data_IF_353258042333
#
_entry.id   IF_353258042333
#
_cell.length_a   1.000
_cell.length_b   1.000
_cell.length_c   1.000
_cell.angle_alpha   90.00
_cell.angle_beta   90.00
_cell.angle_gamma   90.00
#
_symmetry.space_group_name_H-M   'P 1'
#
loop_
_entity.id
_entity.type
_entity.pdbx_description
1 polymer ?
#
# COMPACT_ATOMS: atom_id res chain seq x y z
N UNK A 1 1.74 34.92 17.41
CA UNK A 1 2.90 34.44 16.09
C UNK A 1 4.09 35.22 16.72
N UNK A 2 5.19 34.61 16.58
CA UNK A 2 6.79 35.67 17.01
C UNK A 2 7.58 35.15 16.11
N UNK A 3 7.85 36.49 15.11
CA UNK A 3 9.23 36.38 14.39
C UNK A 3 10.52 37.15 14.51
N UNK A 4 11.30 36.49 14.65
CA UNK A 4 12.69 36.79 14.64
C UNK A 4 13.60 36.38 13.33
N UNK A 5 14.06 37.02 12.64
CA UNK A 5 14.69 36.94 11.41
C UNK A 5 15.78 38.16 10.88
N UNK A 6 16.78 37.53 10.59
CA UNK A 6 17.76 38.73 9.84
C UNK A 6 18.18 38.21 8.35
N UNK A 7 18.48 38.80 7.48
CA UNK A 7 18.57 38.45 5.87
C UNK A 7 19.25 39.77 5.39
N UNK A 8 19.75 39.70 4.19
CA UNK A 8 20.15 40.28 3.05
C UNK A 8 19.28 39.90 1.60
N UNK A 9 20.04 39.90 0.46
CA UNK A 9 19.46 39.85 -0.77
C UNK A 9 19.46 38.58 -0.97
N UNK A 10 20.54 37.86 -0.69
CA UNK A 10 21.01 36.15 -0.97
C UNK A 10 20.96 35.28 -0.18
N UNK A 11 20.25 35.45 1.30
CA UNK A 11 19.75 34.58 2.36
C UNK A 11 18.96 35.39 3.11
N UNK A 12 18.23 34.68 3.76
CA UNK A 12 17.83 34.62 5.47
C UNK A 12 17.71 33.67 6.10
N UNK A 13 18.08 34.36 7.35
CA UNK A 13 18.42 33.09 8.45
C UNK A 13 17.35 33.70 9.67
N UNK A 14 15.92 32.34 9.92
CA UNK A 14 15.07 32.63 10.53
C UNK A 14 15.87 32.22 11.51
N UNK A 15 15.64 33.18 12.78
CA UNK A 15 16.17 32.55 14.21
C UNK A 15 15.24 32.08 15.00
N UNK A 16 13.99 32.44 14.66
CA UNK A 16 12.63 31.68 15.19
C UNK A 16 11.21 32.12 14.67
N UNK A 17 10.46 31.27 14.33
CA UNK A 17 9.33 31.44 14.23
C UNK A 17 8.55 30.41 15.11
N UNK A 18 8.20 31.42 15.89
CA UNK A 18 6.98 30.61 16.98
C UNK A 18 5.32 30.82 16.28
N UNK A 19 4.64 29.71 16.82
CA UNK A 19 3.23 29.65 16.10
C UNK A 19 2.70 28.63 17.33
N UNK A 20 1.82 29.55 17.65
CA UNK A 20 0.76 28.60 18.80
C UNK A 20 -0.28 28.39 18.21
N UNK A 21 -0.46 27.19 17.93
CA UNK A 21 -1.95 26.60 17.28
C UNK A 21 -2.32 24.82 17.44
N UNK A 22 -3.60 24.51 17.63
CA UNK A 22 -3.57 23.25 17.72
C UNK A 22 -2.53 23.50 19.30
N UNK A 23 -3.38 24.11 20.04
CA UNK A 23 -3.45 23.96 21.59
C UNK A 23 -2.28 23.81 21.96
N UNK A 24 -0.83 23.98 21.18
CA UNK A 24 0.59 23.72 21.02
C UNK A 24 1.08 24.76 20.58
N UNK A 25 2.31 24.43 20.42
CA UNK A 25 3.42 25.53 20.28
C UNK A 25 4.76 24.85 18.61
N UNK A 26 4.43 25.31 17.65
CA UNK A 26 5.71 24.62 16.81
C UNK A 26 6.60 26.11 17.01
N UNK A 27 7.98 25.69 16.75
CA UNK A 27 8.98 26.43 16.70
C UNK A 27 9.56 26.15 15.14
N UNK A 28 9.78 27.17 14.29
CA UNK A 28 10.51 26.84 13.36
C UNK A 28 11.90 27.45 12.98
N UNK A 29 12.97 27.31 13.20
CA UNK A 29 14.37 27.48 12.64
C UNK A 29 15.11 26.93 11.18
N UNK A 30 15.30 28.21 10.20
CA UNK A 30 15.64 28.05 8.66
C UNK A 30 16.61 28.83 8.65
N UNK A 31 17.58 28.41 8.02
CA UNK A 31 18.87 29.44 6.78
C UNK A 31 17.67 28.73 5.88
N UNK A 32 17.58 29.79 5.02
CA UNK A 32 17.47 29.87 3.14
C UNK A 32 18.51 30.88 2.75
N UNK A 33 18.59 29.75 1.46
CA UNK A 33 20.07 30.59 0.57
C UNK A 33 19.46 30.77 -0.86
N UNK A 34 19.71 31.50 -1.65
CA UNK A 34 19.30 31.50 -3.29
C UNK A 34 20.17 32.87 -4.15
N UNK A 35 21.61 32.40 -3.92
CA UNK A 35 22.41 32.66 -4.48
C UNK A 35 22.76 32.01 -5.71
N UNK A 36 22.78 31.20 -5.57
CA UNK A 36 22.93 29.53 -7.10
C UNK A 36 22.01 29.01 -7.18
N UNK A 37 21.35 28.64 -6.20
CA UNK A 37 20.25 27.68 -6.04
C UNK A 37 19.47 27.99 -4.75
N UNK A 38 18.00 27.39 -5.03
CA UNK A 38 17.32 27.94 -3.50
C UNK A 38 17.81 26.43 -2.83
N UNK A 39 18.23 26.73 -1.52
CA UNK A 39 18.83 26.20 -0.81
C UNK A 39 18.25 25.92 1.02
N UNK A 40 17.93 25.08 1.64
CA UNK A 40 17.67 25.74 3.02
C UNK A 40 18.40 24.31 4.08
N UNK A 41 18.02 24.93 5.17
CA UNK A 41 18.01 23.74 6.49
C UNK A 41 17.45 24.50 7.22
N UNK A 42 16.55 23.15 7.67
CA UNK A 42 15.35 23.66 9.01
C UNK A 42 15.25 22.79 10.24
N UNK A 43 15.00 23.58 11.27
CA UNK A 43 14.87 22.62 12.37
C UNK A 43 13.36 23.06 12.43
N UNK A 44 12.07 22.11 12.87
CA UNK A 44 10.98 22.33 12.89
C UNK A 44 10.92 21.11 14.97
N UNK A 45 10.18 21.97 15.63
CA UNK A 45 9.91 21.53 16.97
C UNK A 45 8.54 21.33 17.02
N UNK A 46 7.66 20.64 17.47
CA UNK A 46 6.62 20.63 18.02
C UNK A 46 5.97 20.02 19.19
N UNK A 47 5.66 21.13 20.15
CA UNK A 47 5.58 20.70 21.64
C UNK A 47 4.00 21.34 21.82
N UNK A 48 3.24 19.84 22.41
CA UNK A 48 2.05 19.57 23.04
C UNK A 48 1.09 19.62 21.90
N UNK A 49 1.05 19.25 20.52
CA UNK A 49 0.15 19.55 19.27
C UNK A 49 -0.93 18.74 19.49
N UNK A 50 -2.27 19.05 19.90
CA UNK A 50 -3.53 18.49 19.99
C UNK A 50 -3.70 19.04 18.42
N UNK A 51 -4.13 17.61 17.87
CA UNK A 51 -5.05 17.38 16.72
C UNK A 51 -6.35 17.30 16.74
N UNK A 52 -7.23 17.13 18.09
CA UNK A 52 -8.43 17.26 18.24
C UNK A 52 -9.28 18.23 17.59
N UNK A 53 -8.87 19.45 17.49
CA UNK A 53 -9.76 21.25 16.84
C UNK A 53 -10.08 20.70 15.65
N UNK A 54 -8.85 19.58 14.59
CA UNK A 54 -9.25 19.45 12.68
C UNK A 54 -10.07 18.22 12.92
N UNK A 55 -9.28 17.24 14.21
CA UNK A 55 -9.46 15.81 13.47
C UNK A 55 -10.57 15.66 15.46
N UNK A 56 -11.37 15.40 15.30
CA UNK A 56 -12.41 15.48 16.82
C UNK A 56 -11.68 13.90 17.14
N UNK A 57 -12.17 12.83 16.35
CA UNK A 57 -11.41 11.62 16.66
C UNK A 57 -10.36 11.07 17.16
N UNK A 58 -8.99 12.15 16.81
CA UNK A 58 -7.90 11.98 16.91
C UNK A 58 -7.59 12.81 18.12
N UNK A 59 -7.40 12.80 19.20
CA UNK A 59 -7.00 13.94 20.11
C UNK A 59 -5.49 12.84 20.36
N UNK A 60 -4.69 13.95 20.57
CA UNK A 60 -3.78 13.96 20.73
C UNK A 60 -2.78 15.13 22.01
N UNK A 61 -1.62 14.44 21.99
CA UNK A 61 -0.15 15.19 23.01
C UNK A 61 1.01 15.01 22.04
N UNK A 62 1.32 15.40 21.10
CA UNK A 62 2.19 15.26 20.06
C UNK A 62 3.66 16.68 20.47
N UNK A 63 5.03 15.51 20.52
CA UNK A 63 5.79 16.55 20.31
C UNK A 63 7.03 15.83 19.50
N UNK A 64 8.10 16.68 18.56
CA UNK A 64 8.51 16.10 17.69
C UNK A 64 9.74 17.08 17.27
N UNK A 65 10.50 16.86 16.81
CA UNK A 65 11.89 17.27 16.37
C UNK A 65 11.81 17.13 14.76
N UNK A 66 11.89 17.87 14.03
CA UNK A 66 12.16 17.50 12.50
C UNK A 66 13.41 18.38 11.51
N UNK A 67 14.37 17.89 11.52
CA UNK A 67 15.72 18.48 11.19
C UNK A 67 15.32 18.07 8.96
N UNK A 68 15.54 19.25 8.48
CA UNK A 68 15.44 19.29 7.13
C UNK A 68 16.61 20.04 6.64
N UNK A 69 16.89 19.52 5.48
CA UNK A 69 18.06 20.19 4.27
C UNK A 69 17.89 19.75 2.89
N UNK A 70 17.84 20.71 1.59
CA UNK A 70 17.70 20.40 0.71
C UNK A 70 18.37 21.62 -0.26
N UNK A 71 17.45 21.64 -1.82
CA UNK A 71 18.22 22.78 -2.52
C UNK A 71 16.84 21.98 -3.75
N UNK A 72 17.00 23.37 -4.77
CA UNK A 72 15.93 23.25 -5.87
C UNK A 72 17.01 24.15 -6.73
N UNK A 73 17.29 23.25 -8.05
CA UNK A 73 18.05 23.89 -8.96
C UNK A 73 17.67 23.30 -10.02
N UNK A 74 16.90 24.84 -10.74
CA UNK A 74 16.68 24.35 -12.61
C UNK A 74 15.55 23.45 -13.00
N UNK A 75 14.95 23.84 -11.56
CA UNK A 75 13.29 22.56 -11.64
C UNK A 75 13.63 21.47 -10.50
N UNK A 76 14.82 21.07 -10.44
CA UNK A 76 15.12 19.55 -9.92
C UNK A 76 15.53 20.04 -8.62
N UNK A 77 14.24 19.15 -7.54
CA UNK A 77 15.06 19.50 -5.82
C UNK A 77 15.58 18.38 -5.50
N UNK A 78 16.26 18.21 -4.24
CA UNK A 78 16.42 16.92 -3.35
C UNK A 78 16.51 17.32 -2.07
N UNK A 79 15.78 16.99 -1.28
CA UNK A 79 15.11 16.81 0.13
C UNK A 79 16.11 15.62 0.94
N UNK A 80 17.01 16.24 2.28
CA UNK A 80 16.97 14.76 3.32
C UNK A 80 16.65 15.61 4.50
N UNK A 81 15.73 14.49 5.42
CA UNK A 81 15.32 14.60 6.81
C UNK A 81 16.30 13.80 7.23
N UNK A 82 17.78 14.16 7.74
CA UNK A 82 18.54 13.32 9.17
C UNK A 82 17.86 13.25 10.65
N UNK A 83 16.66 14.08 11.10
CA UNK A 83 16.38 13.57 12.00
C UNK A 83 15.05 13.92 11.63
N UNK A 84 14.21 12.87 12.12
CA UNK A 84 12.50 12.75 11.93
C UNK A 84 12.82 12.00 13.59
N UNK A 85 12.21 12.31 14.78
CA UNK A 85 11.59 11.58 15.96
C UNK A 85 9.83 12.82 16.28
N UNK A 86 8.76 12.08 16.50
CA UNK A 86 7.10 12.16 16.78
C UNK A 86 7.28 11.37 18.09
N UNK A 87 7.13 11.71 18.81
CA UNK A 87 6.42 11.37 20.44
C UNK A 87 5.12 11.92 21.04
N UNK A 88 4.76 11.47 21.97
CA UNK A 88 3.60 11.59 22.58
C UNK A 88 2.61 10.25 22.74
N UNK A 89 1.27 11.14 22.49
CA UNK A 89 0.01 10.09 22.84
C UNK A 89 -0.83 10.48 21.51
N UNK A 90 -1.63 9.95 20.85
CA UNK A 90 -2.92 10.03 20.17
C UNK A 90 -3.63 8.85 20.86
N UNK A 91 -5.02 9.45 21.24
CA UNK A 91 -5.62 9.11 22.30
C UNK A 91 -4.86 8.83 24.00
N UNK A 92 -5.37 7.33 23.78
CA UNK A 92 -4.33 6.85 24.43
C UNK A 92 -3.39 6.04 24.48
N UNK A 93 -2.82 6.24 23.32
CA UNK A 93 -1.84 5.41 22.69
C UNK A 93 -0.84 5.93 22.83
N UNK A 94 0.40 5.37 23.27
CA UNK A 94 1.95 5.74 23.14
C UNK A 94 1.99 5.81 21.56
N UNK A 95 2.51 6.94 20.87
CA UNK A 95 2.94 7.51 19.87
C UNK A 95 4.80 7.71 19.97
N UNK A 96 5.64 6.83 18.66
CA UNK A 96 6.73 7.29 18.93
C UNK A 96 7.35 6.84 17.33
N UNK A 97 7.77 8.18 16.73
CA UNK A 97 8.09 7.69 15.26
C UNK A 97 9.51 8.21 15.09
N UNK A 98 10.71 7.58 14.66
CA UNK A 98 11.99 7.87 14.45
C UNK A 98 12.35 7.66 13.04
N UNK A 99 12.95 8.29 12.42
CA UNK A 99 13.71 8.01 11.05
C UNK A 99 14.68 8.63 10.36
N UNK A 100 15.19 8.66 9.19
CA UNK A 100 15.91 9.42 8.12
C UNK A 100 15.18 8.58 6.73
N UNK A 101 15.12 10.09 5.99
CA UNK A 101 14.75 10.07 4.44
C UNK A 101 15.17 11.00 3.77
N UNK A 102 15.73 10.45 2.32
CA UNK A 102 16.13 11.18 1.44
C UNK A 102 15.20 11.32 0.17
N UNK A 103 15.21 11.99 -0.45
CA UNK A 103 14.40 12.30 -1.46
C UNK A 103 14.52 13.12 -2.66
N UNK A 104 14.53 12.74 -3.63
CA UNK A 104 14.74 14.03 -5.10
C UNK A 104 13.53 13.55 -6.80
N UNK A 105 13.78 14.48 -6.65
CA UNK A 105 12.71 15.12 -7.97
C UNK A 105 12.36 13.85 -9.17
N UNK A 106 13.02 13.08 -9.36
CA UNK A 106 13.43 11.41 -9.63
C UNK A 106 12.66 10.88 -9.46
N UNK A 107 11.61 10.66 -8.25
CA UNK A 107 10.92 9.85 -7.64
C UNK A 107 12.11 8.64 -6.62
N UNK A 108 13.27 9.18 -6.48
CA UNK A 108 14.01 8.05 -5.96
C UNK A 108 14.13 8.72 -4.47
N UNK A 109 13.83 7.52 -3.74
CA UNK A 109 13.73 7.74 -2.02
C UNK A 109 14.85 6.77 -1.70
N UNK A 110 15.69 7.18 -0.08
CA UNK A 110 16.37 6.64 -0.02
C UNK A 110 15.84 6.25 1.54
N UNK A 111 15.72 5.48 2.27
CA UNK A 111 15.04 5.14 4.08
C UNK A 111 15.87 4.53 4.62
N UNK A 112 16.71 4.71 5.05
CA UNK A 112 18.03 4.11 6.05
C UNK A 112 17.10 3.37 6.85
N UNK A 113 16.32 3.88 7.82
CA UNK A 113 15.57 3.30 8.56
C UNK A 113 14.25 4.03 9.46
N UNK A 114 13.12 3.40 9.23
CA UNK A 114 12.04 4.12 9.28
C UNK A 114 11.12 3.43 10.63
N UNK A 115 11.01 3.94 11.81
CA UNK A 115 10.12 3.12 12.84
C UNK A 115 9.05 3.95 13.28
N UNK A 116 7.96 3.31 13.26
CA UNK A 116 6.54 3.49 13.74
C UNK A 116 6.16 2.66 14.98
N UNK A 117 5.47 3.39 16.01
CA UNK A 117 4.78 2.66 16.98
C UNK A 117 3.89 3.66 17.05
N UNK A 118 2.89 2.61 17.95
CA UNK A 118 1.40 3.02 17.95
C UNK A 118 0.77 2.33 19.41
N UNK A 119 0.76 2.30 20.32
CA UNK A 119 0.62 1.66 21.12
C UNK A 119 1.28 0.80 21.02
N UNK A 120 0.66 -0.86 21.25
CA UNK A 120 1.10 -2.22 21.09
C UNK A 120 1.90 -2.36 19.77
N UNK A 121 1.46 -1.44 18.72
CA UNK A 121 1.68 -1.82 16.96
C UNK A 121 2.90 -0.76 16.86
N UNK A 122 3.48 -2.08 15.81
CA UNK A 122 4.78 -1.42 15.53
C UNK A 122 4.68 -1.57 13.76
N UNK A 123 5.74 -0.95 12.86
CA UNK A 123 5.81 -0.98 11.71
C UNK A 123 7.75 -0.38 11.54
N UNK A 124 8.42 -1.24 10.99
CA UNK A 124 9.76 -0.64 10.42
C UNK A 124 9.54 -1.26 8.91
N UNK A 125 9.86 0.23 8.07
CA UNK A 125 10.48 0.47 6.65
C UNK A 125 12.22 0.71 6.52
N UNK A 126 12.62 0.12 5.48
CA UNK A 126 13.95 0.43 5.37
C UNK A 126 14.49 0.56 3.58
N UNK A 127 15.16 0.88 3.01
CA UNK A 127 15.54 1.02 2.10
C UNK A 127 15.81 1.47 0.95
N UNK A 128 15.73 1.38 -0.41
CA UNK A 128 15.51 2.16 -1.49
C UNK A 128 14.01 2.51 -2.29
N UNK A 129 13.80 3.04 -2.89
CA UNK A 129 12.97 3.38 -3.72
C UNK A 129 12.89 4.01 -5.18
N UNK A 130 13.38 3.77 -6.18
CA UNK A 130 13.08 4.25 -7.27
C UNK A 130 12.84 4.12 -8.31
N UNK A 131 12.42 4.52 -9.83
CA UNK A 131 11.86 4.20 -11.28
C UNK A 131 12.83 2.92 -11.71
N UNK A 132 14.04 3.42 -11.25
CA UNK A 132 15.17 1.73 -11.73
C UNK A 132 15.21 0.93 -10.83
N UNK A 133 15.32 1.39 -9.19
CA UNK A 133 15.87 0.39 -8.32
C UNK A 133 14.76 0.10 -7.42
N UNK A 134 14.78 -0.74 -6.84
CA UNK A 134 13.52 -1.03 -5.63
C UNK A 134 14.30 -1.99 -4.64
N UNK A 135 14.47 -1.59 -3.44
CA UNK A 135 15.00 -2.37 -2.46
C UNK A 135 14.38 -1.96 -1.31
N UNK A 136 13.49 -2.90 -0.84
CA UNK A 136 12.38 -2.02 0.34
C UNK A 136 12.29 -3.59 1.02
N UNK A 137 12.37 -3.10 2.27
CA UNK A 137 12.22 -3.68 3.64
C UNK A 137 11.24 -3.43 4.65
N UNK A 138 9.98 -4.06 4.93
CA UNK A 138 8.69 -3.43 5.28
C UNK A 138 8.58 -5.10 6.53
N UNK A 139 8.17 -4.50 7.49
CA UNK A 139 8.33 -5.51 8.50
C UNK A 139 6.72 -4.80 9.63
N UNK A 140 5.34 -5.64 9.79
CA UNK A 140 4.32 -5.05 10.61
C UNK A 140 4.52 -6.14 11.55
N UNK A 141 4.41 -5.63 12.88
CA UNK A 141 3.51 -6.21 14.04
C UNK A 141 2.65 -5.21 14.99
N UNK A 142 1.08 -6.01 14.64
CA UNK A 142 0.35 -4.84 14.82
C UNK A 142 -0.84 -5.69 15.60
N UNK A 143 -0.35 -6.19 17.29
CA UNK A 143 -1.34 -6.64 17.94
C UNK A 143 -2.37 -6.41 18.53
N UNK A 144 -2.89 -4.95 17.72
CA UNK A 144 -4.04 -4.45 18.56
C UNK A 144 -4.31 -3.41 17.28
N UNK A 145 -5.09 -3.71 16.17
CA UNK A 145 -5.42 -2.89 15.17
C UNK A 145 -6.67 -1.65 15.71
N UNK A 146 -7.23 -2.09 16.60
CA UNK A 146 -8.10 -0.94 17.30
C UNK A 146 -7.83 0.45 17.70
N UNK A 147 -6.02 0.17 18.27
CA UNK A 147 -5.22 1.33 18.97
C UNK A 147 -5.19 1.95 17.54
N UNK A 148 -4.75 1.57 15.92
CA UNK A 148 -4.36 2.16 15.15
C UNK A 148 -5.45 2.61 14.22
N UNK A 149 -6.43 2.67 13.92
CA UNK A 149 -7.44 3.43 13.46
C UNK A 149 -8.94 3.04 14.38
N UNK A 150 -9.99 3.81 13.92
CA UNK A 150 -10.94 3.80 14.79
C UNK A 150 -11.78 2.48 13.99
N UNK A 151 -12.74 2.04 14.45
CA UNK A 151 -13.39 0.99 13.94
C UNK A 151 -12.85 -0.31 13.08
N UNK A 152 -11.43 0.21 13.40
CA UNK A 152 -10.54 -1.36 12.88
C UNK A 152 -10.23 -2.29 14.06
N UNK A 153 -10.90 -3.61 13.96
CA UNK A 153 -10.21 -4.08 15.23
C UNK A 153 -9.46 -5.78 14.27
N UNK A 154 -9.01 -6.38 15.46
CA UNK A 154 -7.85 -7.54 15.07
C UNK A 154 -6.18 -7.23 15.04
N UNK A 155 -5.84 -8.08 14.73
CA UNK A 155 -4.38 -8.43 14.31
C UNK A 155 -3.68 -8.60 13.33
N UNK A 156 -2.64 -8.18 12.88
CA UNK A 156 -1.69 -8.04 11.33
C UNK A 156 -0.32 -8.26 11.84
N UNK A 157 0.59 -9.21 11.20
CA UNK A 157 2.08 -8.98 11.25
C UNK A 157 2.28 -9.63 10.24
N UNK A 158 3.77 -9.17 9.83
CA UNK A 158 3.93 -9.70 8.15
C UNK A 158 5.36 -9.11 7.97
N UNK A 159 6.19 -9.51 7.09
CA UNK A 159 7.01 -9.45 5.83
C UNK A 159 6.96 -8.87 4.74
N UNK A 160 7.67 -7.72 4.35
CA UNK A 160 7.48 -7.87 2.89
C UNK A 160 9.29 -7.03 2.44
N UNK A 161 9.62 -7.66 1.34
CA UNK A 161 10.78 -7.51 0.63
C UNK A 161 10.65 -7.16 -0.84
N UNK A 162 11.25 -6.07 -1.38
CA UNK A 162 11.11 -5.87 -3.04
C UNK A 162 12.31 -5.56 -3.04
N UNK A 163 12.86 -5.83 -3.90
CA UNK A 163 13.85 -6.01 -5.07
C UNK A 163 14.08 -5.83 -6.57
N UNK A 164 14.97 -5.14 -6.85
CA UNK A 164 15.27 -5.34 -8.42
C UNK A 164 14.57 -4.04 -8.91
N UNK A 165 13.89 -4.24 -10.31
CA UNK A 165 13.79 -2.91 -11.06
C UNK A 165 12.08 -2.60 -10.86
N UNK A 166 11.49 -2.21 -11.49
CA UNK A 166 9.81 -1.60 -11.85
C UNK A 166 9.90 -2.58 -13.03
N UNK A 167 10.14 -3.03 -13.72
CA UNK A 167 10.42 -3.90 -15.22
C UNK A 167 10.73 -5.26 -14.77
N UNK A 168 11.49 -5.69 -13.93
CA UNK A 168 11.78 -6.73 -13.50
C UNK A 168 12.27 -7.13 -11.81
N UNK A 169 10.66 -6.64 -10.96
CA UNK A 169 10.62 -6.89 -9.50
C UNK A 169 10.44 -8.57 -9.27
N UNK A 170 11.30 -8.32 -8.24
CA UNK A 170 11.29 -9.17 -7.09
C UNK A 170 10.17 -9.07 -5.97
N UNK A 171 9.62 -9.77 -5.63
CA UNK A 171 8.65 -9.68 -4.36
C UNK A 171 8.65 -10.94 -3.51
N UNK A 172 9.09 -10.79 -1.96
CA UNK A 172 8.92 -11.58 -1.11
C UNK A 172 7.76 -11.24 -0.01
N UNK A 173 6.60 -11.70 0.22
CA UNK A 173 5.58 -11.16 1.43
C UNK A 173 4.93 -12.57 1.89
N UNK A 174 4.63 -12.24 3.14
CA UNK A 174 4.55 -13.05 4.33
C UNK A 174 3.52 -12.26 5.01
N UNK A 175 2.53 -12.05 5.04
CA UNK A 175 1.32 -11.64 5.60
C UNK A 175 0.31 -12.34 6.26
N UNK A 176 0.23 -12.62 7.68
CA UNK A 176 -1.46 -13.18 8.42
C UNK A 176 -1.97 -11.71 9.14
N UNK A 177 -3.30 -11.62 8.59
CA UNK A 177 -4.05 -11.11 9.75
C UNK A 177 -5.04 -12.09 10.46
N UNK A 178 -5.69 -11.67 11.73
CA UNK A 178 -6.86 -12.23 12.43
C UNK A 178 -7.71 -11.28 12.96
N UNK A 179 -8.87 -11.91 12.82
CA UNK A 179 -9.87 -11.46 13.37
C UNK A 179 -10.10 -9.72 13.22
N UNK A 180 -9.89 -9.76 11.89
CA UNK A 180 -10.41 -8.84 11.42
C UNK A 180 -11.61 -7.82 11.26
N UNK A 181 -11.65 -6.82 11.73
CA UNK A 181 -13.38 -6.05 11.88
C UNK A 181 -13.32 -4.65 11.41
N UNK A 182 -14.06 -4.17 10.41
CA UNK A 182 -14.17 -2.94 10.56
C UNK A 182 -15.46 -2.59 9.56
N UNK A 183 -16.45 -1.38 10.80
CA UNK A 183 -17.48 -1.63 10.32
C UNK A 183 -18.29 -3.23 10.73
N UNK A 184 -19.39 -3.25 10.07
CA UNK A 184 -19.95 -4.83 10.30
C UNK A 184 -19.26 -5.99 9.05
N UNK A 185 -18.26 -5.49 8.52
CA UNK A 185 -17.29 -6.41 7.72
C UNK A 185 -16.43 -7.07 9.36
N UNK A 186 -16.90 -8.68 9.13
CA UNK A 186 -15.33 -9.33 10.11
C UNK A 186 -14.98 -10.37 8.94
N UNK A 187 -13.50 -10.49 9.12
CA UNK A 187 -12.71 -11.75 8.72
C UNK A 187 -11.71 -12.10 9.91
N UNK A 188 -11.95 -13.90 9.65
CA UNK A 188 -11.39 -14.10 10.99
C UNK A 188 -9.61 -14.12 10.50
N UNK A 189 -9.16 -14.62 9.58
CA UNK A 189 -8.00 -14.91 8.91
C UNK A 189 -7.83 -14.12 7.93
N UNK A 190 -6.79 -13.83 7.30
CA UNK A 190 -6.05 -13.62 6.18
C UNK A 190 -4.77 -13.76 6.07
N UNK A 191 -4.08 -14.55 5.06
CA UNK A 191 -3.08 -15.16 4.68
C UNK A 191 -2.54 -14.97 3.34
N UNK A 192 -1.36 -13.88 3.36
CA UNK A 192 -1.30 -13.79 1.83
C UNK A 192 0.62 -14.21 1.93
N UNK A 193 0.91 -15.10 1.02
CA UNK A 193 2.39 -15.41 0.70
C UNK A 193 2.84 -15.57 -0.58
N UNK A 194 3.81 -14.44 -0.99
CA UNK A 194 4.03 -14.16 -2.17
C UNK A 194 5.78 -14.46 -2.43
N UNK A 195 5.99 -14.99 -3.51
CA UNK A 195 7.58 -15.42 -4.17
C UNK A 195 7.99 -15.14 -5.47
N UNK A 196 8.15 -13.81 -5.78
CA UNK A 196 8.13 -13.40 -7.21
C UNK A 196 9.93 -13.38 -7.04
N UNK A 197 10.08 -13.67 -8.38
CA UNK A 197 11.53 -13.60 -8.84
C UNK A 197 11.26 -13.43 -10.45
N UNK A 198 12.32 -11.96 -10.60
CA UNK A 198 12.70 -11.81 -12.08
C UNK A 198 14.08 -11.89 -12.23
N UNK A 199 14.04 -12.84 -12.94
CA UNK A 199 15.55 -13.09 -13.50
C UNK A 199 15.57 -12.56 -15.00
N UNK A 200 15.41 -13.37 -16.26
CA UNK A 200 15.48 -13.22 -17.84
C UNK A 200 13.51 -13.24 -18.26
N UNK A 201 12.62 -13.42 -17.07
CA UNK A 201 11.48 -13.41 -16.94
C UNK A 201 10.63 -13.29 -15.45
N UNK A 202 9.75 -12.83 -15.60
CA UNK A 202 9.04 -12.69 -14.16
C UNK A 202 8.54 -13.99 -14.06
N UNK A 203 8.78 -14.52 -12.96
CA UNK A 203 7.94 -15.66 -12.89
C UNK A 203 7.92 -16.26 -11.02
N UNK A 204 7.01 -16.78 -10.54
CA UNK A 204 6.61 -16.51 -8.95
C UNK A 204 5.58 -17.64 -8.79
N UNK A 205 4.89 -17.33 -7.57
CA UNK A 205 3.70 -17.84 -6.89
C UNK A 205 2.77 -16.34 -5.67
N UNK A 206 1.79 -16.72 -5.94
CA UNK A 206 1.18 -15.62 -4.74
C UNK A 206 0.32 -16.89 -4.20
N UNK A 207 0.08 -16.83 -2.81
CA UNK A 207 -1.00 -17.69 -2.13
C UNK A 207 -1.61 -16.63 -1.38
N UNK A 208 -3.09 -16.39 -2.01
CA UNK A 208 -4.09 -15.79 -0.51
C UNK A 208 -5.17 -16.73 -0.30
N UNK A 209 -5.36 -16.65 1.25
CA UNK A 209 -6.52 -17.48 1.94
C UNK A 209 -6.92 -16.20 2.86
N UNK A 210 -8.43 -16.50 3.05
CA UNK A 210 -9.27 -15.43 3.69
C UNK A 210 -10.43 -16.46 4.23
N UNK A 211 -10.50 -16.46 5.22
CA UNK A 211 -11.20 -17.36 6.04
C UNK A 211 -12.06 -16.35 6.96
N UNK A 212 -13.69 -17.18 6.99
CA UNK A 212 -14.55 -16.37 7.64
C UNK A 212 -15.03 -15.04 7.09
N UNK A 213 -15.16 -14.64 5.77
CA UNK A 213 -15.44 -13.17 5.62
C UNK A 213 -17.47 -13.11 6.38
N UNK A 214 -17.67 -12.28 7.35
CA UNK A 214 -19.19 -12.07 7.12
C UNK A 214 -19.54 -10.55 7.37
N UNK A 215 -20.65 -10.03 7.01
CA UNK A 215 -21.53 -9.14 6.61
C UNK A 215 -22.34 -9.61 6.75
N UNK A 216 -24.05 -8.38 6.89
CA UNK A 216 -25.02 -8.84 6.82
C UNK A 216 -25.53 -9.51 5.06
N UNK A 217 -26.23 -10.25 5.25
CA UNK A 217 -26.48 -11.22 3.86
C UNK A 217 -25.22 -11.52 3.61
N UNK A 218 -23.76 -11.69 3.90
CA UNK A 218 -22.67 -12.49 3.06
C UNK A 218 -22.02 -12.93 4.37
N UNK A 219 -22.09 -14.24 4.09
CA UNK A 219 -21.02 -15.44 4.45
C UNK A 219 -20.18 -16.32 3.66
N UNK A 220 -18.78 -15.78 3.99
CA UNK A 220 -17.79 -16.42 3.13
C UNK A 220 -16.84 -17.27 3.88
N UNK A 221 -17.10 -18.32 3.64
CA UNK A 221 -16.05 -19.51 4.68
C UNK A 221 -14.62 -19.30 4.63
N UNK A 222 -14.48 -19.47 2.85
CA UNK A 222 -13.05 -19.74 2.47
C UNK A 222 -12.85 -19.16 0.68
N UNK A 223 -12.41 -18.33 0.91
CA UNK A 223 -11.60 -17.44 -0.78
C UNK A 223 -10.07 -17.91 -0.65
N UNK A 224 -9.81 -18.68 -1.71
CA UNK A 224 -8.62 -19.16 -2.20
C UNK A 224 -8.12 -18.88 -3.08
N UNK A 225 -7.42 -17.79 -3.47
CA UNK A 225 -6.42 -17.43 -4.67
C UNK A 225 -4.83 -18.13 -4.55
N UNK A 226 -4.62 -19.29 -6.07
CA UNK A 226 -3.65 -19.77 -6.41
C UNK A 226 -2.79 -18.77 -7.55
N UNK A 227 -2.03 -18.51 -7.84
CA UNK A 227 -1.36 -17.93 -8.97
C UNK A 227 0.27 -18.10 -8.96
N UNK A 228 0.64 -18.95 -9.98
CA UNK A 228 2.03 -19.42 -10.03
C UNK A 228 2.34 -19.28 -11.67
N UNK A 229 3.47 -19.57 -11.81
CA UNK A 229 3.98 -19.50 -13.28
C UNK A 229 4.86 -17.87 -13.57
N UNK A 230 5.01 -17.87 -15.04
CA UNK A 230 5.63 -16.92 -15.72
C UNK A 230 5.17 -15.98 -16.10
N UNK A 231 5.46 -14.72 -17.13
CA UNK A 231 5.15 -13.71 -18.21
C UNK A 231 4.50 -14.65 -19.43
N UNK A 232 5.34 -15.74 -19.35
CA UNK A 232 5.31 -16.49 -21.07
C UNK A 232 3.74 -17.48 -20.55
N UNK A 233 3.86 -18.29 -19.21
CA UNK A 233 2.73 -18.99 -18.88
C UNK A 233 2.69 -19.01 -17.29
N UNK A 234 1.72 -18.38 -16.90
CA UNK A 234 0.99 -18.48 -15.56
C UNK A 234 -0.30 -19.06 -15.68
N UNK A 235 -0.81 -19.24 -14.39
CA UNK A 235 -2.24 -20.20 -14.08
C UNK A 235 -2.60 -19.34 -12.71
N UNK A 236 -3.72 -18.89 -12.29
CA UNK A 236 -4.70 -18.49 -11.33
C UNK A 236 -5.62 -19.49 -11.62
N UNK A 237 -6.03 -19.72 -10.29
CA UNK A 237 -7.31 -20.21 -9.59
C UNK A 237 -6.98 -19.80 -8.25
N UNK A 238 -8.91 -19.40 -8.12
CA UNK A 238 -10.25 -18.60 -7.57
C UNK A 238 -11.07 -19.58 -6.80
N UNK A 239 -10.99 -20.09 -5.71
CA UNK A 239 -12.02 -20.60 -5.20
C UNK A 239 -12.71 -19.23 -3.95
N UNK A 240 -13.59 -19.89 -4.24
CA UNK A 240 -14.88 -19.42 -2.99
C UNK A 240 -16.29 -19.97 -2.21
N UNK A 241 -16.20 -19.92 -1.33
CA UNK A 241 -17.06 -21.18 -0.32
C UNK A 241 -17.63 -20.14 0.63
N UNK A 242 -19.52 -20.06 0.36
CA UNK A 242 -19.69 -19.37 1.46
C UNK A 242 -21.69 -18.90 0.92
N UNK A 243 -21.97 -17.96 0.92
CA UNK A 243 -23.37 -17.91 0.82
C UNK A 243 -23.05 -15.90 0.99
N UNK A 244 -24.02 -15.18 -0.22
CA UNK A 244 -24.74 -16.39 -1.09
C UNK A 244 -24.17 -16.33 -2.75
N UNK A 245 -22.41 -16.60 -2.59
CA UNK A 245 -22.32 -16.65 -3.76
C UNK A 245 -21.07 -17.94 -3.43
N UNK A 246 -21.24 -19.12 -3.70
CA UNK A 246 -19.58 -19.91 -4.02
C UNK A 246 -19.43 -19.96 -5.56
N UNK A 247 -18.23 -20.40 -5.84
CA UNK A 247 -17.24 -21.34 -6.97
C UNK A 247 -16.19 -21.52 -7.18
N UNK A 248 -15.78 -21.31 -8.45
CA UNK A 248 -14.24 -21.57 -8.64
C UNK A 248 -14.01 -20.99 -10.38
N UNK A 249 -13.04 -20.05 -10.48
CA UNK A 249 -12.59 -20.29 -11.54
C UNK A 249 -10.74 -20.55 -11.95
N UNK A 250 -10.41 -20.54 -12.79
CA UNK A 250 -9.48 -20.83 -13.50
C UNK A 250 -9.10 -20.34 -14.61
N UNK A 251 -7.79 -19.54 -14.39
CA UNK A 251 -7.72 -18.45 -15.74
C UNK A 251 -5.65 -18.80 -15.84
N UNK A 252 -5.34 -19.02 -17.28
CA UNK A 252 -4.17 -19.39 -17.59
C UNK A 252 -3.70 -18.43 -19.06
N UNK A 253 -2.72 -17.81 -18.37
CA UNK A 253 -2.27 -17.05 -19.62
C UNK A 253 -0.53 -16.80 -20.08
N UNK A 254 -0.42 -16.10 -20.93
CA UNK A 254 0.44 -15.55 -21.27
C UNK A 254 0.57 -13.50 -21.64
N UNK A 255 2.11 -12.97 -21.12
CA UNK A 255 1.99 -11.81 -20.98
C UNK A 255 3.19 -11.41 -22.09
N UNK A 256 3.31 -10.49 -22.72
CA UNK A 256 3.88 -10.14 -24.27
C UNK A 256 4.30 -8.83 -23.75
N UNK A 257 5.69 -8.32 -23.12
CA UNK A 257 5.65 -6.78 -23.03
C UNK A 257 6.39 -5.98 -23.87
N UNK A 258 6.59 -6.40 -25.42
CA UNK A 258 6.91 -5.88 -26.01
C UNK A 258 5.34 -5.14 -26.68
N UNK A 259 4.80 -6.17 -26.96
CA UNK A 259 3.28 -5.53 -27.43
C UNK A 259 2.37 -4.65 -26.10
N UNK A 260 2.33 -5.37 -24.78
CA UNK A 260 1.78 -4.79 -23.52
C UNK A 260 0.76 -5.49 -24.12
N UNK A 261 0.63 -7.02 -24.02
CA UNK A 261 -0.55 -7.40 -24.75
C UNK A 261 -0.61 -8.83 -23.20
N UNK A 262 -1.82 -9.42 -23.40
CA UNK A 262 -2.04 -9.95 -22.41
C UNK A 262 -3.32 -11.17 -23.32
N UNK A 263 -2.87 -12.38 -23.19
CA UNK A 263 -3.87 -13.75 -23.88
C UNK A 263 -4.04 -14.65 -22.79
N UNK A 264 -5.13 -15.30 -22.59
CA UNK A 264 -5.20 -16.54 -21.85
C UNK A 264 -6.86 -16.95 -22.30
N UNK A 265 -6.74 -18.03 -21.39
CA UNK A 265 -8.05 -18.56 -21.64
C UNK A 265 -8.63 -18.48 -19.74
N UNK A 266 -9.72 -18.61 -19.49
CA UNK A 266 -11.31 -18.76 -18.77
C UNK A 266 -11.45 -20.09 -18.66
N UNK A 267 -11.20 -20.93 -17.93
CA UNK A 267 -11.76 -22.00 -17.78
C UNK A 267 -12.34 -22.87 -16.66
N UNK A 268 -13.12 -24.24 -16.39
CA UNK A 268 -13.38 -24.74 -15.63
C UNK A 268 -13.98 -23.88 -14.45
N UNK A 269 -15.26 -22.92 -15.33
CA UNK A 269 -15.37 -21.98 -14.34
C UNK A 269 -16.79 -22.44 -13.85
N UNK A 270 -17.79 -22.10 -12.51
CA UNK A 270 -18.43 -22.45 -12.41
C UNK A 270 -19.05 -21.78 -10.80
N UNK A 271 -20.30 -21.42 -10.13
CA UNK A 271 -20.69 -20.59 -9.83
C UNK A 271 -21.77 -21.06 -9.13
N UNK A 272 -22.19 -20.72 -7.94
CA UNK A 272 -23.39 -20.90 -6.99
C UNK A 272 -24.09 -19.76 -6.77
N UNK A 273 -25.33 -19.64 -7.28
CA UNK A 273 -25.42 -17.50 -6.60
C UNK A 273 -27.43 -18.02 -6.12
N UNK A 274 -27.86 -16.88 -6.08
CA UNK A 274 -29.16 -17.39 -5.30
C UNK A 274 -30.42 -17.23 -6.93
N UNK A 275 -30.06 -17.74 -7.75
CA UNK A 275 -30.70 -17.91 -8.71
C UNK A 275 -30.46 -19.37 -9.41
N UNK A 276 -29.43 -19.95 -8.61
CA UNK A 276 -28.92 -21.28 -8.80
C UNK A 276 -28.00 -21.55 -9.56
N UNK A 277 -27.02 -22.65 -10.10
CA UNK A 277 -25.85 -23.11 -10.36
C UNK A 277 -25.78 -22.41 -11.58
N UNK A 278 -24.78 -21.88 -11.89
CA UNK A 278 -24.10 -21.40 -13.72
C UNK A 278 -22.65 -22.15 -14.14
N UNK A 279 -22.77 -22.51 -14.92
CA UNK A 279 -21.27 -23.59 -15.61
C UNK A 279 -21.09 -22.94 -16.51
N UNK A 280 -20.15 -22.56 -17.13
CA UNK A 280 -19.42 -22.10 -18.27
C UNK A 280 -19.36 -23.43 -19.16
N UNK A 281 -19.90 -23.22 -20.82
CA UNK A 281 -19.75 -24.33 -21.00
C UNK A 281 -18.68 -24.77 -21.97
N UNK A 282 -17.75 -23.86 -22.40
CA UNK A 282 -16.43 -23.96 -22.60
C UNK A 282 -16.25 -22.97 -22.34
N UNK A 283 -14.34 -23.30 -22.61
CA UNK A 283 -13.10 -22.24 -22.50
C UNK A 283 -13.41 -20.32 -22.83
N UNK A 284 -13.12 -19.38 -22.66
CA UNK A 284 -13.31 -18.59 -22.94
C UNK A 284 -12.07 -18.07 -23.41
N UNK A 285 -11.83 -17.50 -24.39
CA UNK A 285 -10.20 -16.95 -24.95
C UNK A 285 -10.62 -15.77 -24.27
N UNK A 286 -9.46 -14.96 -23.58
CA UNK A 286 -9.26 -13.79 -23.67
C UNK A 286 -8.47 -12.90 -24.31
N UNK A 287 -8.12 -11.75 -24.59
CA UNK A 287 -7.13 -11.19 -24.94
C UNK A 287 -7.24 -9.45 -24.49
N UNK A 288 -6.16 -9.29 -23.83
CA UNK A 288 -6.13 -7.65 -23.32
C UNK A 288 -4.80 -6.78 -24.16
N UNK A 289 -5.14 -6.17 -24.44
CA UNK A 289 -3.68 -4.88 -25.06
C UNK A 289 -3.89 -3.54 -24.22
N UNK A 290 -2.79 -3.58 -23.37
CA UNK A 290 -3.13 -2.37 -22.28
C UNK A 290 -2.58 -1.06 -23.50
N UNK A 291 -2.07 -1.13 -24.64
CA UNK A 291 -1.81 0.13 -25.25
C UNK A 291 -3.12 0.58 -25.99
N UNK A 292 -4.15 -0.04 -26.29
CA UNK A 292 -4.76 0.37 -26.67
C UNK A 292 -6.12 0.34 -25.50
N UNK A 293 -5.94 0.28 -24.44
CA UNK A 293 -7.04 -0.49 -22.95
C UNK A 293 -8.17 -1.34 -23.65
N UNK A 294 -7.89 -2.25 -24.84
CA UNK A 294 -9.11 -2.80 -24.95
C UNK A 294 -9.21 -4.57 -24.55
N UNK A 295 -10.05 -5.19 -24.01
CA UNK A 295 -10.23 -6.24 -23.97
C UNK A 295 -11.39 -7.13 -24.99
N UNK A 296 -11.25 -8.01 -25.46
CA UNK A 296 -11.86 -8.70 -26.38
C UNK A 296 -12.31 -10.65 -25.78
N UNK A 297 -13.30 -10.24 -25.96
CA UNK A 297 -14.05 -11.92 -25.38
C UNK A 297 -14.51 -12.45 -25.82
N UNK A 298 -14.14 -14.39 -26.17
CA UNK A 298 -14.45 -15.11 -26.79
C UNK A 298 -15.86 -15.41 -26.89
N UNK A 299 -16.55 -16.22 -27.61
CA UNK A 299 -17.92 -16.56 -28.03
C UNK A 299 -18.24 -17.24 -26.82
N UNK A 300 -19.12 -17.16 -25.57
CA UNK A 300 -19.41 -17.75 -24.72
C UNK A 300 -20.83 -18.53 -24.31
N UNK A 301 -21.35 -19.39 -23.50
CA UNK A 301 -22.33 -19.62 -22.98
C UNK A 301 -22.41 -20.17 -21.65
N UNK A 302 -22.92 -19.72 -20.49
CA UNK A 302 -23.56 -19.78 -19.08
C UNK A 302 -24.58 -20.83 -19.22
N UNK A 303 -24.83 -22.08 -18.78
CA UNK A 303 -25.57 -23.02 -18.31
C UNK A 303 -25.97 -23.12 -16.69
N UNK A 304 -27.12 -22.71 -16.56
CA UNK A 304 -28.08 -22.80 -15.43
C UNK A 304 -29.21 -23.88 -15.91
N UNK A 305 -29.81 -24.86 -14.84
CA UNK A 305 -30.59 -25.98 -15.15
C UNK A 305 -31.59 -25.37 -16.00
N UNK A 306 -32.44 -24.71 -15.61
CA UNK A 306 -33.58 -23.64 -16.41
C UNK A 306 -33.02 -22.47 -17.73
N UNK A 307 -32.03 -22.17 -18.02
CA UNK A 307 -31.74 -20.94 -18.63
C UNK A 307 -30.18 -21.20 -19.43
N UNK A 308 -30.16 -21.13 -20.14
CA UNK A 308 -28.80 -20.57 -21.29
C UNK A 308 -28.66 -19.00 -21.17
N UNK A 309 -27.66 -18.46 -21.13
CA UNK A 309 -27.09 -17.25 -21.69
C UNK A 309 -25.88 -16.94 -22.41
N UNK A 310 -26.04 -17.05 -23.75
CA UNK A 310 -24.78 -17.06 -24.87
C UNK A 310 -24.35 -15.61 -25.17
N UNK A 311 -23.16 -15.14 -25.06
CA UNK A 311 -22.65 -13.83 -24.95
C UNK A 311 -21.92 -14.35 -26.58
N UNK A 312 -21.96 -13.40 -27.59
CA UNK A 312 -21.10 -13.57 -28.99
C UNK A 312 -19.84 -12.69 -28.59
N UNK A 313 -19.04 -12.53 -29.08
CA UNK A 313 -17.45 -11.82 -29.30
C UNK A 313 -17.61 -10.61 -29.41
N UNK A 314 -17.17 -10.19 -28.41
CA UNK A 314 -17.28 -8.58 -27.63
C UNK A 314 -15.49 -8.23 -28.14
#
# INVERSE_FOLDING_TARGET
>A
ITLEAKGNEQQVNLDKLTVAALEGETELKALLDWQQAISWRGELTLNGINTAKEFPEWPSKLNGLIKTRGSLYGGTWQMEVPELKLTGNVKQNKVNVDGTLKGNSYMQWMIPGLHLELGPNSAEVKGELGVKDLNLDATINAPGLDNALPGLGGTAKGLVKVRGTVEAPQLLADITARGLRWQELSVAQVRVEGDIKSTDQIAGKLDVRVEQISQPDVNINLVTLNAKGSEKQHELQLRIQGEPVSGQLNLAGSFDRKEERWKGTLSNTRFQTPVGPWSLTRDIALDYRNKEQKISIGPHCWLNPNAELCVPQT
#
